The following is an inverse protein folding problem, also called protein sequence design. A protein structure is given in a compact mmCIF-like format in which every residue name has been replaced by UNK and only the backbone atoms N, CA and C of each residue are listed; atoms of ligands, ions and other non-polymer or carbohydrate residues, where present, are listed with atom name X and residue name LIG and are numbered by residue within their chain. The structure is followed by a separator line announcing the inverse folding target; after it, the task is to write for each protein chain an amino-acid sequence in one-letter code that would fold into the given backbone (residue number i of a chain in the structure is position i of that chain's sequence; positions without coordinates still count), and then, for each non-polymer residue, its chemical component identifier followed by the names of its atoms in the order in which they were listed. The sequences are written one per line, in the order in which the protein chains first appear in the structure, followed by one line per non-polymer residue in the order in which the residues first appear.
data_IF_549645325094
#
_entry.id   IF_549645325094
#
_cell.length_a   1.000
_cell.length_b   1.000
_cell.length_c   1.000
_cell.angle_alpha   90.00
_cell.angle_beta   90.00
_cell.angle_gamma   90.00
#
_symmetry.space_group_name_H-M   'P 1'
#
loop_
_entity.id
_entity.type
_entity.pdbx_description
1 polymer ?
#
# COMPACT_ATOMS: atom_id res chain seq x y z
N UNK A 1 2.98 13.68 -6.24
CA UNK A 1 1.19 14.13 -6.76
C UNK A 1 0.81 15.00 -6.93
N UNK A 2 0.39 15.20 -8.20
CA UNK A 2 -1.03 16.75 -8.36
C UNK A 2 -1.94 16.35 -7.60
N UNK A 3 -2.43 17.65 -6.71
CA UNK A 3 -3.97 17.45 -5.98
C UNK A 3 -5.04 16.85 -7.02
N UNK A 4 -5.62 16.80 -6.50
CA UNK A 4 -7.27 16.07 -7.51
C UNK A 4 -8.20 17.60 -7.53
N UNK A 5 -8.58 17.79 -7.90
CA UNK A 5 -9.27 18.71 -8.23
C UNK A 5 -11.03 17.92 -7.62
N UNK A 6 -11.58 19.07 -6.55
CA UNK A 6 -12.87 18.45 -6.70
C UNK A 6 -13.66 18.40 -7.51
N UNK A 7 -13.78 19.48 -8.51
CA UNK A 7 -14.30 19.19 -9.80
C UNK A 7 -14.17 17.52 -10.54
N UNK A 8 -13.11 17.29 -10.56
CA UNK A 8 -12.91 16.24 -11.50
C UNK A 8 -13.58 15.21 -10.63
N UNK A 9 -13.29 14.98 -9.28
CA UNK A 9 -14.62 14.57 -8.42
C UNK A 9 -16.04 14.22 -8.40
N UNK A 10 -16.29 15.70 -8.81
CA UNK A 10 -17.77 15.20 -8.98
C UNK A 10 -17.92 15.32 -10.73
N UNK A 11 -17.16 15.10 -11.33
CA UNK A 11 -17.45 14.72 -12.28
C UNK A 11 -17.29 13.47 -12.69
N UNK A 12 -16.56 12.93 -12.15
CA UNK A 12 -16.49 11.22 -12.04
C UNK A 12 -17.61 10.47 -11.06
N UNK A 13 -17.82 11.06 -9.92
CA UNK A 13 -18.86 10.81 -8.77
C UNK A 13 -20.27 10.56 -10.07
N UNK A 14 -20.37 11.29 -11.00
CA UNK A 14 -21.78 11.80 -11.93
C UNK A 14 -21.67 10.89 -13.14
N UNK A 15 -20.42 9.75 -12.94
CA UNK A 15 -20.51 8.97 -13.98
C UNK A 15 -19.40 9.38 -15.43
N UNK A 16 -18.85 10.37 -15.33
CA UNK A 16 -17.98 11.09 -16.50
C UNK A 16 -16.73 9.82 -16.81
N UNK A 17 -17.06 9.06 -17.84
CA UNK A 17 -16.07 8.37 -18.15
C UNK A 17 -14.94 8.88 -18.40
N UNK A 18 -14.60 9.90 -18.86
CA UNK A 18 -13.40 10.70 -19.55
C UNK A 18 -12.61 11.21 -17.63
N UNK A 19 -13.65 11.63 -16.84
CA UNK A 19 -12.83 12.41 -15.42
C UNK A 19 -12.54 10.85 -14.87
N UNK A 20 -13.54 9.69 -14.72
CA UNK A 20 -12.57 8.75 -14.29
C UNK A 20 -11.96 7.94 -14.58
N UNK A 21 -11.32 8.05 -15.85
CA UNK A 21 -9.93 7.31 -16.64
C UNK A 21 -9.21 7.89 -16.09
N UNK A 22 -9.32 9.62 -15.99
CA UNK A 22 -8.02 10.55 -15.42
C UNK A 22 -7.70 10.12 -14.29
N UNK A 23 -9.06 10.12 -13.32
CA UNK A 23 -8.81 9.76 -11.92
C UNK A 23 -8.08 8.42 -11.52
N UNK A 24 -8.35 7.23 -12.15
CA UNK A 24 -7.99 5.86 -12.42
C UNK A 24 -6.28 6.21 -12.90
N UNK A 25 -5.86 6.74 -13.44
CA UNK A 25 -4.15 6.80 -14.47
C UNK A 25 -3.51 7.12 -13.24
N UNK A 26 -4.41 8.46 -12.44
CA UNK A 26 -3.65 9.31 -11.29
C UNK A 26 -3.51 8.09 -10.03
N UNK A 27 -4.56 7.23 -9.91
CA UNK A 27 -4.43 6.70 -8.51
C UNK A 27 -3.52 4.63 -8.94
N UNK A 28 -3.68 4.78 -9.95
CA UNK A 28 -2.42 3.85 -10.59
C UNK A 28 -1.51 3.47 -10.32
N UNK A 29 -0.24 4.07 -10.25
CA UNK A 29 0.88 3.95 -9.74
C UNK A 29 1.16 3.79 -8.22
N UNK A 30 -0.09 3.72 -7.27
CA UNK A 30 -0.28 3.57 -5.95
C UNK A 30 -1.35 2.33 -5.88
N UNK A 31 -2.13 2.06 -6.72
CA UNK A 31 -2.95 0.85 -6.94
C UNK A 31 -1.71 -0.03 -6.99
N UNK A 32 -1.09 0.06 -7.89
CA UNK A 32 0.25 -1.04 -8.57
C UNK A 32 1.02 -1.47 -7.67
N UNK A 33 1.51 -0.46 -6.83
CA UNK A 33 2.54 -0.49 -5.77
C UNK A 33 2.01 -1.05 -4.33
N UNK A 34 0.89 -0.96 -3.90
CA UNK A 34 -0.18 -1.79 -3.28
C UNK A 34 -0.36 -3.00 -3.45
N UNK A 35 -0.46 -3.30 -5.38
CA UNK A 35 -1.03 -4.55 -5.37
C UNK A 35 0.36 -5.69 -5.30
N UNK A 36 1.50 -4.73 -5.52
CA UNK A 36 2.95 -5.78 -5.28
C UNK A 36 2.94 -6.48 -4.37
N UNK A 37 3.02 -5.45 -3.31
CA UNK A 37 3.00 -5.73 -1.66
C UNK A 37 2.01 -6.75 -1.29
N UNK A 38 0.80 -6.99 -1.79
CA UNK A 38 -0.18 -7.66 -0.74
C UNK A 38 -0.60 -8.96 -2.06
N UNK A 39 0.75 -9.21 -3.01
CA UNK A 39 0.14 -10.59 -3.77
C UNK A 39 0.31 -11.64 -2.64
N UNK A 40 0.01 -13.05 -2.65
CA UNK A 40 -0.22 -14.08 -1.61
C UNK A 40 -0.55 -15.68 -2.48
N UNK A 41 -0.42 -16.25 -2.27
CA UNK A 41 -1.00 -17.64 -2.85
C UNK A 41 -2.16 -17.62 -2.75
N UNK A 42 -2.89 -17.86 -3.90
CA UNK A 42 -4.48 -17.45 -3.93
C UNK A 42 -4.80 -15.99 -4.25
N UNK A 43 -3.86 -14.96 -4.21
CA UNK A 43 -4.44 -13.37 -4.77
C UNK A 43 -2.79 -13.11 -5.96
N UNK A 44 -2.54 -13.28 -7.00
CA UNK A 44 -2.03 -13.03 -7.78
C UNK A 44 -1.85 -11.03 -8.04
N UNK A 45 -0.91 -10.71 -8.39
CA UNK A 45 -1.50 -9.30 -8.99
C UNK A 45 -2.07 -8.55 -9.74
N UNK A 46 -2.74 -9.05 -10.68
CA UNK A 46 -3.82 -8.60 -11.52
C UNK A 46 -4.86 -8.53 -10.56
N UNK A 47 -5.27 -9.21 -9.92
CA UNK A 47 -6.44 -9.30 -8.95
C UNK A 47 -6.16 -8.86 -7.74
N UNK A 48 -4.74 -8.32 -7.04
CA UNK A 48 -4.89 -7.36 -6.62
C UNK A 48 -4.94 -6.23 -6.86
N UNK A 49 -4.71 -6.02 -8.37
CA UNK A 49 -5.07 -4.49 -8.94
C UNK A 49 -6.31 -4.36 -8.85
N UNK A 50 -7.21 -5.06 -9.59
CA UNK A 50 -9.06 -5.25 -9.19
C UNK A 50 -9.15 -4.55 -8.09
N UNK A 51 -8.95 -5.56 -6.86
CA UNK A 51 -9.14 -5.26 -5.40
C UNK A 51 -8.97 -3.41 -5.08
N UNK A 52 -7.16 -3.44 -5.39
CA UNK A 52 -7.24 -1.80 -4.96
C UNK A 52 -8.30 -0.63 -6.11
N UNK A 53 -8.56 -1.44 -7.57
CA UNK A 53 -9.49 -0.53 -8.15
C UNK A 53 -11.26 -0.46 -7.66
N UNK A 54 -11.36 -1.67 -6.78
CA UNK A 54 -12.62 -1.89 -6.29
C UNK A 54 -11.90 -0.89 -5.12
N UNK A 55 -11.44 -0.64 -4.71
CA UNK A 55 -11.43 -0.19 -3.12
C UNK A 55 -10.89 1.45 -3.27
N UNK A 56 -10.82 2.08 -4.30
CA UNK A 56 -10.62 3.61 -5.23
C UNK A 56 -12.23 3.93 -5.67
N UNK A 57 -13.32 3.23 -6.26
CA UNK A 57 -14.74 3.05 -6.64
C UNK A 57 -15.53 3.56 -4.85
N UNK A 58 -14.89 2.67 -4.03
CA UNK A 58 -15.29 2.69 -3.44
C UNK A 58 -15.21 4.44 -2.51
N UNK A 59 -14.02 4.85 -2.39
CA UNK A 59 -13.35 5.97 -1.64
C UNK A 59 -13.92 6.85 -2.54
N UNK A 60 -14.24 6.80 -3.65
CA UNK A 60 -15.46 7.91 -4.82
C UNK A 60 -16.39 8.13 -4.28
N UNK A 61 -17.33 6.72 -4.03
CA UNK A 61 -18.66 7.20 -3.66
C UNK A 61 -18.72 7.73 -2.39
N UNK A 62 -17.94 7.09 -1.04
CA UNK A 62 -18.03 7.78 0.20
C UNK A 62 -17.47 9.07 0.32
N UNK A 63 -16.49 9.45 -0.50
CA UNK A 63 -15.77 10.38 -0.12
C UNK A 63 -16.84 11.72 0.02
N UNK A 64 -16.73 12.37 1.44
CA UNK A 64 -17.08 13.68 1.62
C UNK A 64 -16.22 14.75 1.65
N UNK A 65 -15.90 15.85 0.94
CA UNK A 65 -15.27 17.15 1.02
C UNK A 65 -15.09 17.72 2.27
N UNK A 66 -16.49 17.65 2.91
CA UNK A 66 -17.18 18.52 3.98
C UNK A 66 -15.85 17.78 5.45
N UNK A 67 -15.34 16.83 5.30
CA UNK A 67 -14.33 16.31 6.76
C UNK A 67 -13.49 16.97 6.43
N UNK A 68 -12.47 17.66 5.56
CA UNK A 68 -11.55 18.43 5.33
C UNK A 68 -10.03 17.63 5.10
N UNK A 69 -10.88 16.31 4.51
CA UNK A 69 -9.51 15.21 4.47
C UNK A 69 -8.96 15.16 3.08
N UNK A 70 -8.44 15.62 2.32
CA UNK A 70 -8.00 15.33 0.86
C UNK A 70 -8.14 14.30 -0.08
N UNK A 71 -8.92 13.98 -0.76
CA UNK A 71 -9.59 13.09 -1.63
C UNK A 71 -8.08 11.58 -1.55
N UNK A 72 -7.14 12.28 -2.06
CA UNK A 72 -6.15 11.28 -2.49
C UNK A 72 -5.55 10.43 -1.19
N UNK A 73 -5.48 11.18 0.49
CA UNK A 73 -5.42 10.33 1.16
C UNK A 73 -6.10 8.97 2.02
N UNK A 74 -7.89 10.04 1.67
CA UNK A 74 -9.05 8.84 1.94
C UNK A 74 -9.01 7.91 0.75
N UNK A 75 -8.34 8.10 -0.38
CA UNK A 75 -8.70 7.01 -1.36
C UNK A 75 -7.27 5.65 -0.91
N UNK A 76 -6.24 6.30 -0.84
CA UNK A 76 -4.91 5.56 -0.30
C UNK A 76 -5.30 4.59 0.55
N UNK A 77 -6.28 5.10 1.78
CA UNK A 77 -6.57 3.88 2.92
C UNK A 77 -7.70 3.23 2.50
N UNK A 78 -8.60 3.24 1.14
CA UNK A 78 -9.29 2.57 1.18
C UNK A 78 -8.89 1.36 -0.02
N UNK A 79 -8.17 1.95 -0.84
CA UNK A 79 -6.97 1.03 -1.37
C UNK A 79 -6.48 -0.18 -0.64
N UNK A 80 -5.54 0.46 0.27
CA UNK A 80 -5.01 -0.33 1.24
C UNK A 80 -6.03 -1.35 1.72
N UNK A 81 -6.65 -0.99 2.17
CA UNK A 81 -7.87 -1.53 2.81
C UNK A 81 -8.15 -2.85 2.21
N UNK A 82 -9.06 -2.22 0.71
CA UNK A 82 -9.38 -3.33 -0.06
C UNK A 82 -8.20 -4.55 -0.33
N UNK A 83 -7.52 -4.17 -1.17
CA UNK A 83 -5.68 -5.32 -1.24
C UNK A 83 -5.55 -6.00 0.28
N UNK A 84 -5.20 -5.67 1.43
CA UNK A 84 -5.22 -6.10 2.53
C UNK A 84 -6.20 -7.47 3.11
N UNK A 85 -7.53 -6.88 2.71
CA UNK A 85 -8.55 -7.48 2.59
C UNK A 85 -8.42 -8.55 2.04
N UNK A 86 -8.29 -8.38 0.75
CA UNK A 86 -8.16 -9.35 -0.26
C UNK A 86 -7.06 -10.59 0.12
N UNK A 87 -5.92 -9.89 0.44
CA UNK A 87 -4.82 -11.09 0.84
C UNK A 87 -5.10 -12.10 2.42
N UNK A 88 -6.53 -11.11 2.84
CA UNK A 88 -6.23 -11.93 4.24
C UNK A 88 -7.42 -12.82 3.80
N UNK A 89 -8.53 -13.11 2.74
CA UNK A 89 -8.96 -14.12 2.28
C UNK A 89 -8.64 -14.77 1.41
N UNK A 90 -7.74 -14.23 0.46
CA UNK A 90 -7.36 -15.87 -0.15
C UNK A 90 -5.65 -16.57 1.00
N UNK A 91 -5.34 -15.76 1.89
CA UNK A 91 -4.86 -16.98 2.78
C UNK A 91 -5.67 -17.77 3.96
N UNK A 92 -6.84 -17.23 3.84
CA UNK A 92 -7.79 -18.13 4.79
C UNK A 92 -8.32 -19.22 4.00
N UNK A 93 -8.50 -18.59 2.88
CA UNK A 93 -8.82 -20.48 1.94
C UNK A 93 -8.29 -21.42 1.70
N UNK A 94 -6.86 -20.72 2.09
CA UNK A 94 -5.45 -22.13 2.17
C UNK A 94 -5.37 -22.98 2.72
N UNK A 95 -6.08 -23.27 3.97
CA UNK A 95 -6.53 -23.85 4.91
C UNK A 95 -7.24 -24.97 4.37
N UNK A 96 -8.10 -24.45 3.68
CA UNK A 96 -10.04 -25.67 2.76
C UNK A 96 -9.07 -26.64 1.77
N UNK A 97 -8.83 -28.08 2.14
CA UNK A 97 -8.00 -29.08 1.72
C UNK A 97 -8.48 -29.03 0.06
N UNK A 98 -9.05 -28.43 -0.46
CA UNK A 98 -9.32 -28.34 -2.44
C UNK A 98 -8.89 -27.27 -3.20
N UNK A 99 -7.06 -26.77 -3.20
CA UNK A 99 -6.66 -26.09 -3.51
C UNK A 99 -5.22 -26.96 -4.19
N UNK A 100 -5.17 -27.73 -3.87
CA UNK A 100 -3.80 -28.62 -3.89
C UNK A 100 -4.35 -29.20 -5.74
N UNK A 101 -3.81 -28.33 -6.65
CA UNK A 101 -4.31 -28.27 -8.16
C UNK A 101 -2.54 -27.24 -7.80
N UNK A 102 -1.65 -27.80 -8.27
CA UNK A 102 -0.95 -27.05 -8.99
C UNK A 102 -0.84 -26.74 -10.12
N UNK A 103 -0.53 -25.20 -9.94
CA UNK A 103 -0.81 -24.39 -11.23
C UNK A 103 0.35 -24.60 -11.86
N UNK A 104 -0.14 -25.15 -13.57
CA UNK A 104 1.41 -24.86 -14.75
C UNK A 104 1.88 -23.44 -14.33
N UNK A 105 2.92 -23.47 -14.00
CA UNK A 105 4.04 -22.12 -14.55
C UNK A 105 3.87 -21.59 -15.66
N UNK A 106 2.86 -20.84 -15.82
CA UNK A 106 3.06 -19.85 -17.31
C UNK A 106 3.96 -18.98 -16.50
N UNK A 107 4.75 -18.62 -17.63
CA UNK A 107 6.01 -17.94 -18.09
C UNK A 107 5.56 -16.66 -17.67
N UNK A 108 5.30 -16.22 -16.55
CA UNK A 108 5.41 -14.67 -16.01
C UNK A 108 6.93 -14.42 -16.36
N UNK A 109 7.49 -13.54 -17.88
CA UNK A 109 9.15 -12.98 -17.78
C UNK A 109 9.36 -12.42 -16.12
N UNK A 110 10.11 -13.00 -15.54
CA UNK A 110 10.35 -12.76 -14.48
C UNK A 110 11.19 -11.22 -15.06
N UNK A 111 11.01 -10.20 -14.24
CA UNK A 111 11.81 -8.99 -14.25
C UNK A 111 13.26 -9.53 -14.61
N UNK A 112 14.05 -9.21 -15.81
CA UNK A 112 14.87 -9.35 -16.39
C UNK A 112 16.37 -9.61 -15.48
N UNK A 113 17.65 -10.11 -15.26
CA UNK A 113 18.23 -9.60 -14.12
C UNK A 113 19.31 -8.25 -13.84
N UNK A 114 19.19 -7.63 -14.80
CA UNK A 114 19.25 -6.00 -14.80
C UNK A 114 18.04 -5.23 -13.79
N UNK A 115 16.82 -5.49 -14.15
CA UNK A 115 15.93 -5.14 -13.49
C UNK A 115 16.19 -5.24 -11.97
N UNK A 116 16.56 -6.55 -11.73
CA UNK A 116 16.10 -7.02 -10.32
C UNK A 116 17.66 -6.66 -9.25
N UNK A 117 18.70 -6.48 -10.62
CA UNK A 117 19.84 -5.85 -9.96
C UNK A 117 19.75 -4.78 -9.17
N UNK A 118 19.14 -3.57 -10.09
CA UNK A 118 18.71 -2.04 -9.80
C UNK A 118 17.78 -2.43 -8.87
N UNK A 119 16.63 -3.34 -8.69
CA UNK A 119 15.81 -3.32 -7.77
C UNK A 119 16.64 -3.58 -6.34
N UNK A 120 16.96 -4.10 -5.99
CA UNK A 120 18.16 -5.10 -4.78
C UNK A 120 18.76 -4.42 -4.56
N UNK A 121 19.50 -3.12 -5.50
CA UNK A 121 20.84 -2.34 -4.99
C UNK A 121 19.83 -0.66 -4.62
N UNK A 122 18.97 -0.09 -5.03
CA UNK A 122 17.86 0.75 -4.54
C UNK A 122 17.27 0.06 -3.32
N UNK A 123 16.92 -0.84 -3.19
CA UNK A 123 16.39 -1.28 -1.99
C UNK A 123 17.55 -1.59 -0.68
N UNK A 124 18.52 -2.11 -0.43
CA UNK A 124 19.79 -2.09 0.16
C UNK A 124 20.01 -1.21 0.07
N UNK A 125 20.11 0.28 -0.78
CA UNK A 125 20.70 1.66 -0.36
C UNK A 125 19.68 2.70 0.86
N UNK A 126 18.61 2.57 0.60
CA UNK A 126 17.19 2.43 1.10
C UNK A 126 17.09 2.16 2.50
N UNK A 127 17.39 0.32 2.58
CA UNK A 127 17.93 0.28 3.71
C UNK A 127 18.77 0.42 5.02
N UNK A 128 20.08 0.30 4.07
CA UNK A 128 21.29 1.11 4.65
C UNK A 128 20.95 2.62 5.26
N UNK A 129 20.15 3.34 4.97
CA UNK A 129 20.00 4.64 4.97
C UNK A 129 19.42 4.45 6.30
N UNK A 130 17.95 3.64 6.11
CA UNK A 130 17.11 3.36 7.46
C UNK A 130 18.09 3.03 8.39
N UNK A 131 19.01 2.16 8.53
CA UNK A 131 19.78 1.55 9.83
C UNK A 131 20.56 2.76 10.17
N UNK A 132 21.13 3.44 9.49
CA UNK A 132 22.59 5.06 9.87
C UNK A 132 21.20 5.65 10.39
N UNK A 133 20.24 6.36 10.28
CA UNK A 133 19.71 7.37 10.79
C UNK A 133 18.10 7.33 11.59
N UNK A 134 18.06 6.07 11.46
CA UNK A 134 16.79 5.90 12.60
C UNK A 134 17.24 5.11 13.69
N UNK A 135 16.57 5.15 14.97
CA UNK A 135 16.98 4.79 16.56
C UNK A 135 16.54 2.98 15.98
N UNK A 136 16.44 2.12 16.85
CA UNK A 136 16.10 0.82 16.81
C UNK A 136 14.59 0.67 17.03
N UNK A 137 14.10 1.28 17.80
CA UNK A 137 12.96 1.49 17.91
C UNK A 137 11.96 2.47 16.98
N UNK A 138 12.78 3.53 16.13
CA UNK A 138 11.92 4.15 14.81
C UNK A 138 12.07 3.24 14.12
N UNK A 139 13.33 2.66 13.92
CA UNK A 139 13.13 1.69 12.66
C UNK A 139 11.97 0.75 12.92
N UNK A 140 11.93 -0.18 14.03
CA UNK A 140 11.06 -1.21 13.82
C UNK A 140 9.85 -0.65 13.99
N UNK A 141 9.21 0.23 14.39
CA UNK A 141 8.34 1.27 14.37
C UNK A 141 7.87 1.97 12.70
N UNK A 142 8.93 1.71 11.89
CA UNK A 142 8.85 1.96 10.66
C UNK A 142 8.38 0.94 9.62
N UNK A 143 8.76 -0.25 10.18
CA UNK A 143 8.64 -1.73 9.36
C UNK A 143 7.58 -2.06 9.81
N UNK A 144 7.37 -2.09 11.30
CA UNK A 144 5.91 -2.30 11.70
C UNK A 144 4.72 -1.91 10.63
N UNK A 145 4.94 -0.33 10.54
CA UNK A 145 3.90 0.40 9.53
C UNK A 145 3.87 0.40 8.16
N UNK A 146 5.11 -0.11 7.66
CA UNK A 146 4.90 -0.94 6.18
C UNK A 146 4.58 -1.74 6.38
N UNK A 147 4.26 -3.24 7.21
CA UNK A 147 3.67 -4.36 6.87
C UNK A 147 2.07 -3.68 7.63
N UNK A 148 1.79 -2.70 7.66
CA UNK A 148 -0.05 -2.65 7.75
C UNK A 148 0.18 -2.95 9.16
N UNK A 149 0.87 -2.79 10.49
CA UNK A 149 0.17 -3.60 11.76
C UNK A 149 -0.13 -2.32 12.13
N UNK A 150 -1.29 -2.20 13.00
CA UNK A 150 -1.82 -1.25 13.91
C UNK A 150 -0.54 -0.27 15.07
N UNK A 151 -0.32 0.20 15.20
CA UNK A 151 0.76 1.29 16.63
C UNK A 151 0.06 0.34 17.74
N UNK A 152 -0.87 -0.66 18.04
CA UNK A 152 -1.34 -1.23 19.53
C UNK A 152 -0.74 -2.72 18.98
N UNK A 153 -0.80 -3.18 18.05
CA UNK A 153 -0.37 -4.58 17.61
C UNK A 153 1.43 -4.27 17.72
N UNK A 154 1.90 -3.49 17.10
CA UNK A 154 3.12 -3.18 17.28
C UNK A 154 3.62 -2.88 18.51
N UNK A 155 3.41 -2.03 19.39
CA UNK A 155 3.43 -2.40 20.49
C UNK A 155 3.53 -3.28 21.41
N UNK A 156 2.64 -4.45 21.35
CA UNK A 156 2.75 -6.06 21.76
C UNK A 156 4.28 -6.60 21.39
N UNK A 157 4.44 -6.41 20.29
CA UNK A 157 5.59 -7.00 19.59
C UNK A 157 6.86 -6.33 20.26
N UNK A 158 6.86 -4.51 20.43
CA UNK A 158 7.96 -4.36 20.82
C UNK A 158 8.13 -4.14 22.61
N UNK A 159 7.37 -5.00 23.49
CA UNK A 159 7.46 -4.10 24.38
C UNK A 159 6.88 -3.22 25.24
N UNK A 160 6.20 -2.12 24.49
CA UNK A 160 6.10 -0.99 24.43
C UNK A 160 4.46 -0.47 24.89
N UNK A 161 4.94 1.12 24.68
CA UNK A 161 3.23 1.41 24.59
C UNK A 161 2.85 2.15 23.01
N UNK A 162 1.45 2.03 22.71
CA UNK A 162 1.14 2.38 21.51
C UNK A 162 1.54 3.82 21.21
N UNK A 163 1.47 4.43 22.42
CA UNK A 163 1.75 6.16 21.83
C UNK A 163 3.74 5.99 21.55
N UNK A 164 4.69 5.12 22.43
CA UNK A 164 5.53 5.15 21.75
C UNK A 164 6.13 4.95 20.40
N UNK A 165 5.36 3.81 20.16
CA UNK A 165 5.38 3.84 19.03
C UNK A 165 4.88 4.87 17.58
N UNK A 166 3.61 4.95 18.28
CA UNK A 166 3.39 6.43 17.33
C UNK A 166 4.61 7.78 17.13
N UNK A 167 4.83 7.87 17.90
CA UNK A 167 6.15 9.15 18.25
C UNK A 167 7.19 8.87 17.85
N UNK A 168 7.84 7.17 17.67
CA UNK A 168 8.81 6.61 17.21
C UNK A 168 8.25 7.07 15.54
N UNK A 169 7.29 6.42 15.39
CA UNK A 169 7.08 6.81 13.78
C UNK A 169 6.85 8.29 13.56
N UNK A 170 6.56 8.87 13.91
CA UNK A 170 6.35 10.21 13.85
C UNK A 170 8.13 10.83 13.43
N UNK A 171 9.09 10.50 14.56
CA UNK A 171 10.25 10.75 14.42
C UNK A 171 10.89 10.03 13.31
N UNK A 172 10.70 9.00 12.95
CA UNK A 172 11.34 7.98 11.99
C UNK A 172 11.05 9.10 10.40
N UNK A 173 10.04 9.54 10.36
CA UNK A 173 9.62 10.28 9.40
C UNK A 173 10.03 11.25 9.17
N UNK A 174 9.96 12.09 10.05
CA UNK A 174 10.53 13.58 10.22
C UNK A 174 12.06 13.57 9.65
N UNK A 175 12.87 12.56 10.54
CA UNK A 175 13.89 12.10 9.85
C UNK A 175 14.57 11.64 8.52
N UNK A 176 13.68 11.07 8.29
CA UNK A 176 13.41 10.37 6.25
C UNK A 176 12.83 11.64 5.59
N UNK A 177 12.58 12.63 5.96
CA UNK A 177 12.15 13.70 5.09
C UNK A 177 12.99 14.58 5.79
N UNK A 178 13.62 14.92 6.06
CA UNK A 178 14.81 16.05 6.21
C UNK A 178 16.50 15.39 5.97
N UNK A 179 16.60 14.13 5.56
CA UNK A 179 17.58 13.24 4.57
C UNK A 179 17.17 12.93 3.40
N UNK A 180 15.80 13.38 2.46
CA UNK A 180 15.51 13.92 1.00
C UNK A 180 16.27 14.57 0.45
N UNK A 181 17.12 14.94 -0.51
CA UNK A 181 17.86 15.37 -1.63
C UNK A 181 17.08 15.94 -2.23
#
# INVERSE_FOLDING_TARGET
MQPISQELLQQAKAGDETAMAALIARMMPLIRKGAWRNRAPGLDFEDAVQEGLIGLFDALRRYDAAQGVPFAGFATLCIQHAQQDARRAATRKKHAPLNDSVPLPEDEAAPGPEEQTIASETYNRVMARIDTLLSPLERAALLASLDGQSAARAAQGLGCSPKAVENALARARRKLRASAP
#
